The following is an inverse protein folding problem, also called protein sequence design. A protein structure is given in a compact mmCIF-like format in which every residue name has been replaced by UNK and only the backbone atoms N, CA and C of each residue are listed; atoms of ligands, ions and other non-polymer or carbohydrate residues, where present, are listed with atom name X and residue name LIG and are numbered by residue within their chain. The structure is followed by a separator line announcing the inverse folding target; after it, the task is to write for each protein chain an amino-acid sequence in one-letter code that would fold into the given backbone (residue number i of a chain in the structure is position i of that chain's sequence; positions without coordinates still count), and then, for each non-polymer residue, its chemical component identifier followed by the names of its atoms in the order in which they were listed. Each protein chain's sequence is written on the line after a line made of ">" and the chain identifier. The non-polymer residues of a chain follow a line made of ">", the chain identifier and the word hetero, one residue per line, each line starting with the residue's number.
data_IF_927915525060
#
_entry.id   IF_927915525060
#
_cell.length_a   1.000
_cell.length_b   1.000
_cell.length_c   1.000
_cell.angle_alpha   90.00
_cell.angle_beta   90.00
_cell.angle_gamma   90.00
#
_symmetry.space_group_name_H-M   'P 1'
#
loop_
_entity.id
_entity.type
_entity.pdbx_description
1 polymer ?
#
# COMPACT_ATOMS: atom_id res chain seq x y z
N UNK A 1 4.45 0.74 25.32
CA UNK A 1 3.47 0.44 24.50
C UNK A 1 2.00 1.90 24.93
N UNK A 2 1.72 2.69 24.22
CA UNK A 2 1.19 3.72 24.07
C UNK A 2 -0.49 3.07 23.49
N UNK A 3 -1.19 3.13 24.73
CA UNK A 3 -2.82 2.52 24.34
C UNK A 3 -3.57 4.07 23.00
N UNK A 4 -3.10 3.49 21.95
CA UNK A 4 -4.55 4.15 21.24
C UNK A 4 -5.72 4.55 21.35
N UNK A 5 -6.56 5.79 21.27
CA UNK A 5 -7.94 6.16 21.70
C UNK A 5 -8.54 5.09 20.51
N UNK A 6 -9.92 5.19 20.85
CA UNK A 6 -10.89 4.38 19.44
C UNK A 6 -10.99 5.35 18.25
N UNK A 7 -10.57 6.96 18.37
CA UNK A 7 -10.73 7.57 17.21
C UNK A 7 -9.10 7.38 16.62
N UNK A 8 -8.83 7.05 16.87
CA UNK A 8 -7.10 6.68 16.70
C UNK A 8 -7.36 5.34 15.87
N UNK A 9 -7.36 4.60 16.29
CA UNK A 9 -7.63 2.99 15.87
C UNK A 9 -8.43 3.10 15.15
N UNK A 10 -9.54 3.69 14.68
CA UNK A 10 -10.67 3.72 13.51
C UNK A 10 -9.40 3.94 12.42
N UNK A 11 -9.07 5.20 12.40
CA UNK A 11 -7.76 5.98 11.39
C UNK A 11 -6.89 4.90 11.01
N UNK A 12 -6.57 3.93 12.07
CA UNK A 12 -5.31 2.78 12.15
C UNK A 12 -5.94 1.56 10.62
N UNK A 13 -7.13 1.55 11.05
CA UNK A 13 -7.98 0.30 9.86
C UNK A 13 -8.16 0.61 9.34
N UNK A 14 -8.86 2.02 8.45
CA UNK A 14 -9.04 2.76 7.23
C UNK A 14 -7.84 2.95 6.35
N UNK A 15 -6.59 3.32 7.54
CA UNK A 15 -5.17 3.27 6.56
C UNK A 15 -4.72 2.05 6.28
N UNK A 16 -5.07 1.06 7.07
CA UNK A 16 -4.37 -0.28 6.32
C UNK A 16 -5.35 -0.60 5.54
N UNK A 17 -6.64 -0.76 5.20
CA UNK A 17 -7.06 -0.61 4.33
C UNK A 17 -6.96 -0.23 2.93
N UNK A 18 -6.77 0.74 3.21
CA UNK A 18 -6.04 1.69 1.49
C UNK A 18 -5.29 1.48 1.51
N UNK A 19 -3.74 1.27 2.27
CA UNK A 19 -2.46 1.10 1.79
C UNK A 19 -1.79 -0.36 1.78
N UNK A 20 -2.54 -0.91 2.87
CA UNK A 20 -2.16 -3.05 2.67
C UNK A 20 -0.91 -2.70 3.43
N UNK A 21 -0.90 -1.61 4.01
CA UNK A 21 0.58 -2.01 5.11
C UNK A 21 0.32 -2.40 6.59
N UNK A 22 0.94 -3.06 6.88
CA UNK A 22 1.01 -3.77 8.54
C UNK A 22 0.98 -2.44 9.85
N UNK A 23 0.22 -2.54 10.55
CA UNK A 23 -0.04 -1.55 11.70
C UNK A 23 1.00 -0.66 12.02
N UNK A 24 1.98 -1.09 12.21
CA UNK A 24 2.75 -0.66 12.52
C UNK A 24 3.31 1.08 11.55
N UNK A 25 3.35 0.43 10.00
CA UNK A 25 3.27 1.96 8.89
C UNK A 25 2.69 2.45 9.19
N UNK A 26 1.08 2.14 9.60
CA UNK A 26 0.21 2.86 9.39
C UNK A 26 0.24 4.01 10.64
N UNK A 27 0.48 3.71 12.12
CA UNK A 27 0.72 3.99 13.24
C UNK A 27 1.51 5.22 12.99
N UNK A 28 2.80 4.68 12.25
CA UNK A 28 3.71 6.03 11.84
C UNK A 28 3.69 6.78 10.84
N UNK A 29 3.23 7.00 10.39
CA UNK A 29 2.26 7.65 8.59
C UNK A 29 1.26 8.60 9.88
N UNK A 30 0.13 8.19 9.93
CA UNK A 30 -0.69 8.76 10.66
C UNK A 30 -0.29 9.71 12.23
N UNK A 31 0.86 9.52 12.94
CA UNK A 31 1.29 10.06 14.16
C UNK A 31 2.15 11.12 13.22
N UNK A 32 2.92 11.36 12.45
CA UNK A 32 3.40 12.53 11.50
C UNK A 32 2.92 13.15 10.76
N UNK A 33 1.58 12.98 10.63
CA UNK A 33 0.48 13.95 9.67
C UNK A 33 -1.05 14.22 10.87
N UNK A 34 -0.71 14.30 12.03
CA UNK A 34 -1.68 14.36 12.85
C UNK A 34 -3.24 14.00 12.96
N UNK A 35 -2.83 12.68 12.57
CA UNK A 35 -3.86 11.91 12.85
C UNK A 35 -4.90 12.08 11.51
N UNK A 36 -4.35 13.08 10.28
CA UNK A 36 -5.66 13.08 8.89
C UNK A 36 -5.40 12.21 8.09
N UNK A 37 -6.34 11.33 8.06
CA UNK A 37 -6.39 10.10 7.31
C UNK A 37 -6.00 10.54 5.54
N UNK A 38 -6.38 11.48 4.98
CA UNK A 38 -6.32 11.65 3.45
C UNK A 38 -4.72 12.37 3.12
N UNK A 39 -4.43 13.03 4.39
CA UNK A 39 -3.13 13.83 4.35
C UNK A 39 -2.12 12.54 4.58
N UNK A 40 -1.76 11.89 5.57
CA UNK A 40 -1.40 10.35 5.94
C UNK A 40 -1.39 9.82 4.24
N UNK A 41 -2.66 9.45 3.67
CA UNK A 41 -2.52 8.33 2.36
C UNK A 41 -1.85 9.15 1.25
N UNK A 42 -2.00 10.63 1.25
CA UNK A 42 -1.79 11.27 -0.09
C UNK A 42 -0.19 10.98 0.38
N UNK A 43 0.31 11.60 0.97
CA UNK A 43 2.16 11.44 1.46
C UNK A 43 2.58 10.06 1.49
N UNK A 44 1.69 9.20 1.67
CA UNK A 44 2.28 7.61 1.52
C UNK A 44 2.65 7.28 0.37
N UNK A 45 1.29 7.33 -0.67
CA UNK A 45 1.31 7.32 -2.39
C UNK A 45 2.26 7.97 -3.21
N UNK A 46 2.53 9.07 -2.94
CA UNK A 46 3.81 10.17 -3.53
C UNK A 46 4.70 9.89 -2.59
N UNK A 47 5.20 9.09 -1.94
CA UNK A 47 6.52 8.98 -1.51
C UNK A 47 6.91 7.36 -0.92
N UNK A 48 6.51 6.56 -1.25
CA UNK A 48 6.24 5.07 -0.50
C UNK A 48 7.49 4.28 -0.04
N UNK A 49 8.95 5.04 -0.62
CA UNK A 49 9.89 4.94 -0.07
C UNK A 49 10.28 5.21 1.01
N UNK A 50 9.63 6.37 1.55
CA UNK A 50 10.21 7.08 3.00
C UNK A 50 9.32 5.81 4.12
N UNK A 51 7.70 5.41 3.64
CA UNK A 51 7.33 3.90 4.41
C UNK A 51 7.38 2.32 4.10
N UNK A 52 7.88 2.31 3.40
CA UNK A 52 7.84 0.77 3.10
C UNK A 52 9.60 0.28 2.55
N UNK A 53 9.96 0.14 3.70
CA UNK A 53 11.83 -0.22 3.75
C UNK A 53 11.86 -1.62 2.85
N UNK A 54 10.87 -2.31 2.33
CA UNK A 54 11.05 -4.00 1.77
C UNK A 54 10.63 -3.88 0.87
N UNK A 55 10.19 -2.74 -0.22
CA UNK A 55 9.79 -2.91 -1.58
C UNK A 55 11.02 -3.65 -2.30
N UNK A 56 12.62 -3.00 -2.36
CA UNK A 56 13.44 -3.74 -2.80
C UNK A 56 13.75 -5.18 -2.51
N UNK A 57 13.53 -5.75 -1.73
CA UNK A 57 13.65 -7.23 -1.51
C UNK A 57 12.52 -7.88 -2.13
N UNK A 58 11.38 -7.37 -1.93
CA UNK A 58 10.43 -8.56 -2.10
C UNK A 58 10.02 -8.55 -3.67
N UNK A 59 10.47 -7.61 -4.62
CA UNK A 59 9.92 -7.60 -6.13
C UNK A 59 10.88 -8.30 -6.74
N UNK A 60 11.00 -9.56 -6.85
CA UNK A 60 11.44 -10.94 -7.75
C UNK A 60 11.56 -9.95 -9.57
N UNK A 61 12.40 -9.23 -10.09
CA UNK A 61 12.37 -8.38 -11.16
C UNK A 61 12.42 -9.53 -12.47
N UNK A 62 12.94 -10.71 -12.39
CA UNK A 62 12.67 -11.61 -13.06
C UNK A 62 11.16 -12.14 -13.24
N UNK A 63 10.23 -13.06 -12.28
CA UNK A 63 9.17 -12.89 -11.84
C UNK A 63 8.29 -11.81 -12.70
N UNK A 64 8.35 -10.44 -12.67
CA UNK A 64 7.64 -9.53 -13.09
C UNK A 64 8.42 -9.27 -14.60
N UNK A 65 9.38 -9.37 -15.08
CA UNK A 65 9.41 -9.48 -16.36
C UNK A 65 9.01 -10.98 -17.00
N UNK A 66 9.08 -12.04 -16.34
CA UNK A 66 8.16 -13.32 -17.23
C UNK A 66 6.64 -13.08 -16.81
N UNK A 67 6.22 -12.12 -16.30
CA UNK A 67 4.47 -11.87 -15.96
C UNK A 67 4.23 -10.71 -16.89
N UNK A 68 4.89 -9.61 -17.52
CA UNK A 68 5.30 -8.87 -18.55
C UNK A 68 5.10 -9.51 -19.83
N UNK A 69 6.13 -10.00 -20.25
CA UNK A 69 6.15 -11.01 -21.10
C UNK A 69 5.20 -12.00 -22.06
N UNK A 70 4.40 -12.46 -20.75
CA UNK A 70 3.15 -13.36 -20.61
C UNK A 70 2.06 -12.61 -20.99
N UNK A 71 2.10 -11.19 -20.79
CA UNK A 71 1.26 -10.31 -21.47
C UNK A 71 1.04 -9.16 -22.08
N UNK A 72 2.37 -9.29 -22.60
CA UNK A 72 2.89 -7.85 -23.41
C UNK A 72 1.98 -8.75 -24.96
N UNK A 73 0.86 -7.95 -25.15
CA UNK A 73 0.24 -8.01 -26.76
C UNK A 73 -0.88 -8.71 -26.47
N UNK A 74 -1.85 -9.05 -25.15
CA UNK A 74 -2.99 -8.92 -25.01
C UNK A 74 -4.14 -7.94 -24.37
N UNK A 75 -4.92 -8.28 -24.69
CA UNK A 75 -6.15 -6.66 -24.64
C UNK A 75 -5.77 -6.43 -23.30
N UNK A 76 -5.67 -4.92 -23.18
CA UNK A 76 -5.32 -4.30 -22.11
C UNK A 76 -6.99 -3.97 -20.73
N UNK A 77 -8.12 -4.96 -21.56
CA UNK A 77 -9.65 -4.97 -20.27
C UNK A 77 -8.41 -5.89 -19.69
N UNK A 78 -8.00 -6.93 -19.84
CA UNK A 78 -7.53 -8.25 -19.00
C UNK A 78 -5.66 -7.78 -18.06
N UNK A 79 -5.43 -6.62 -18.27
CA UNK A 79 -4.64 -6.01 -17.02
C UNK A 79 -4.78 -5.28 -16.36
N UNK A 80 -6.01 -4.39 -16.51
CA UNK A 80 -7.13 -3.65 -15.31
C UNK A 80 -7.63 -5.09 -14.62
N UNK A 81 -8.40 -5.80 -15.23
CA UNK A 81 -8.89 -6.56 -14.02
C UNK A 81 -7.86 -7.20 -13.36
N UNK A 82 -6.58 -7.54 -13.65
CA UNK A 82 -5.43 -8.34 -12.76
C UNK A 82 -5.34 -7.30 -11.29
N UNK A 83 -5.12 -5.55 -12.18
CA UNK A 83 -4.87 -5.07 -10.93
C UNK A 83 -5.97 -4.80 -10.43
N UNK A 84 -7.48 -4.95 -9.97
CA UNK A 84 -8.28 -5.35 -9.24
C UNK A 84 -8.27 -6.63 -8.19
N UNK A 85 -7.61 -7.64 -8.65
CA UNK A 85 -7.71 -9.16 -8.72
C UNK A 85 -6.39 -8.95 -7.51
N UNK A 86 -5.68 -8.27 -7.77
CA UNK A 86 -4.33 -8.53 -6.54
C UNK A 86 -4.02 -7.07 -5.81
N UNK A 87 -5.64 -6.28 -5.84
CA UNK A 87 -5.72 -5.05 -4.51
C UNK A 87 -7.23 -5.90 -3.54
N UNK A 88 -7.66 -6.94 -4.18
CA UNK A 88 -8.84 -8.01 -3.12
C UNK A 88 -7.89 -9.24 -3.01
N UNK A 89 -7.07 -9.31 -2.28
CA UNK A 89 -6.65 -10.08 -0.75
C UNK A 89 -6.21 -9.32 -0.10
#
# INVERSE_FOLDING_TARGET
>A
MLTLCSFQKDKVRQFIIFTQTNEKTAVTCLSQNDWKLDVATDKFFQNPELYVSNVKGALDKKKLEQLYNRYRGKEQTLLISMFQRSYVT
#
